data_IF_676554357256
#
_entry.id   IF_676554357256
#
_cell.length_a   1.000
_cell.length_b   1.000
_cell.length_c   1.000
_cell.angle_alpha   90.00
_cell.angle_beta   90.00
_cell.angle_gamma   90.00
#
_symmetry.space_group_name_H-M   'P 1'
#
loop_
_entity.id
_entity.type
_entity.pdbx_description
1 polymer ?
#
# COMPACT_ATOMS: atom_id res chain seq x y z
N UNK A 1 48.76 -9.77 24.70
CA UNK A 1 48.84 -8.76 23.66
C UNK A 1 47.26 -8.71 22.99
N UNK A 2 46.69 -6.96 23.49
CA UNK A 2 44.88 -7.44 23.11
C UNK A 2 45.50 -6.91 21.70
N UNK A 3 45.22 -7.29 20.42
CA UNK A 3 44.89 -6.91 19.25
C UNK A 3 43.63 -6.31 18.91
N UNK A 4 43.48 -5.18 19.32
CA UNK A 4 42.08 -4.34 18.99
C UNK A 4 42.49 -3.85 17.85
N UNK A 5 41.65 -4.02 17.04
CA UNK A 5 41.70 -4.15 15.51
C UNK A 5 41.61 -1.93 15.32
N UNK A 6 42.27 -1.61 15.18
CA UNK A 6 42.18 0.04 14.84
C UNK A 6 40.68 0.43 14.58
N UNK A 7 39.63 1.59 15.04
CA UNK A 7 38.72 2.09 14.41
C UNK A 7 38.58 2.56 12.97
N UNK A 8 39.87 2.41 12.40
CA UNK A 8 39.88 2.56 10.54
C UNK A 8 39.79 1.48 9.91
N UNK A 9 40.07 -0.44 10.55
CA UNK A 9 39.97 -1.41 9.95
C UNK A 9 38.41 -1.40 10.13
N UNK A 10 37.43 -1.11 11.24
CA UNK A 10 36.40 -1.81 11.18
C UNK A 10 35.22 -0.97 11.07
N UNK A 11 35.85 0.60 10.35
CA UNK A 11 34.91 1.33 9.91
C UNK A 11 33.89 0.81 8.52
N UNK A 12 34.89 -0.02 7.41
CA UNK A 12 34.04 -0.68 6.51
C UNK A 12 33.06 -1.85 6.91
N UNK A 13 33.36 -2.46 8.16
CA UNK A 13 32.03 -3.76 8.35
C UNK A 13 31.49 -3.01 8.71
N UNK A 14 31.12 -1.75 9.83
CA UNK A 14 30.23 -1.12 10.25
C UNK A 14 29.17 0.02 9.02
N UNK A 15 30.06 0.10 8.51
CA UNK A 15 29.12 0.80 7.00
C UNK A 15 28.74 -0.11 6.37
N UNK A 16 29.03 -1.33 6.25
CA UNK A 16 28.42 -3.04 5.32
C UNK A 16 27.60 -3.18 6.83
N UNK A 17 27.72 -3.07 7.79
CA UNK A 17 26.37 -3.83 8.66
C UNK A 17 24.88 -2.51 8.78
N UNK A 18 24.30 -2.52 7.59
CA UNK A 18 23.16 -1.59 7.30
C UNK A 18 21.73 -2.23 8.13
N UNK A 19 21.15 -1.44 8.71
CA UNK A 19 20.03 -2.47 9.42
C UNK A 19 19.23 -1.70 7.92
N UNK A 20 18.89 -2.75 7.22
CA UNK A 20 18.09 -2.39 6.21
C UNK A 20 16.71 -3.26 6.72
N UNK A 21 15.68 -2.48 6.88
CA UNK A 21 14.25 -3.37 7.54
C UNK A 21 13.58 -3.84 5.98
N UNK A 22 12.99 -4.97 6.24
CA UNK A 22 12.20 -5.68 5.64
C UNK A 22 10.87 -4.76 4.62
N UNK A 23 11.28 -3.35 4.88
CA UNK A 23 10.36 -2.37 4.14
C UNK A 23 10.53 -1.10 3.99
N UNK A 24 10.31 -0.61 2.97
CA UNK A 24 10.66 0.67 2.70
C UNK A 24 9.41 1.80 3.26
N UNK A 25 9.79 3.14 3.25
CA UNK A 25 8.71 3.78 3.56
C UNK A 25 8.85 5.89 3.46
N UNK A 26 8.18 6.33 2.55
CA UNK A 26 8.47 7.52 2.00
C UNK A 26 6.87 7.89 1.85
N UNK A 27 7.03 9.56 0.68
CA UNK A 27 5.74 9.81 0.62
C UNK A 27 5.78 10.13 -1.36
N UNK A 28 5.11 9.60 -1.84
CA UNK A 28 5.28 9.70 -3.39
C UNK A 28 4.55 10.92 -3.82
N UNK A 29 4.78 12.45 -4.38
CA UNK A 29 3.57 13.03 -5.09
C UNK A 29 3.60 12.48 -6.03
N UNK A 30 1.50 12.78 -6.13
CA UNK A 30 0.58 12.58 -7.14
C UNK A 30 0.14 13.73 -7.67
N UNK A 31 -0.39 13.92 -9.03
CA UNK A 31 -0.95 15.28 -9.34
C UNK A 31 -2.68 15.10 -8.56
N UNK A 32 -3.04 15.83 -7.79
CA UNK A 32 -4.77 16.58 -7.51
C UNK A 32 -5.70 15.40 -8.43
N UNK A 33 -5.57 15.18 -9.54
CA UNK A 33 -6.45 14.13 -10.48
C UNK A 33 -6.46 12.69 -10.01
N UNK A 34 -5.28 12.58 -9.53
CA UNK A 34 -4.94 11.02 -8.68
C UNK A 34 -5.54 10.46 -7.85
N UNK A 35 -6.26 11.39 -7.13
CA UNK A 35 -6.62 11.22 -5.60
C UNK A 35 -8.47 11.00 -5.65
N UNK A 36 -9.04 10.73 -7.33
CA UNK A 36 -10.28 10.01 -7.82
C UNK A 36 -10.50 9.26 -7.52
N UNK A 37 -11.53 8.41 -6.90
CA UNK A 37 -11.62 7.61 -6.81
C UNK A 37 -13.33 6.86 -7.67
N UNK A 38 -13.64 6.30 -8.83
CA UNK A 38 -14.41 5.89 -9.46
C UNK A 38 -15.11 4.87 -8.82
N UNK A 39 -16.28 4.20 -8.63
CA UNK A 39 -16.82 2.99 -7.80
C UNK A 39 -18.14 2.96 -8.58
N UNK A 40 -18.66 1.36 -8.27
CA UNK A 40 -19.86 1.18 -8.71
C UNK A 40 -20.62 1.23 -6.70
N UNK A 41 -21.95 1.82 -6.82
CA UNK A 41 -22.78 1.36 -5.66
C UNK A 41 -24.04 0.28 -5.96
N UNK A 42 -24.15 -0.75 -5.65
CA UNK A 42 -25.42 -1.41 -6.01
C UNK A 42 -25.58 -1.27 -7.89
N UNK A 43 -24.21 -1.04 -8.41
CA UNK A 43 -24.17 -1.21 -10.03
C UNK A 43 -24.29 0.43 -10.12
N UNK A 44 -24.46 1.33 -9.64
CA UNK A 44 -24.96 2.80 -10.03
C UNK A 44 -23.62 3.10 -9.58
N UNK A 45 -22.76 3.93 -11.06
CA UNK A 45 -21.16 4.75 -11.00
C UNK A 45 -21.69 5.60 -10.11
N UNK A 46 -20.34 6.05 -8.98
CA UNK A 46 -20.34 7.55 -8.58
C UNK A 46 -18.65 7.63 -8.13
N UNK A 47 -18.29 8.43 -7.89
CA UNK A 47 -16.92 8.46 -7.97
C UNK A 47 -17.02 9.43 -6.40
N UNK A 48 -15.47 9.75 -5.82
CA UNK A 48 -15.34 10.58 -4.64
C UNK A 48 -13.73 11.57 -4.84
N UNK A 49 -13.43 12.38 -4.59
CA UNK A 49 -12.19 12.90 -4.57
C UNK A 49 -11.23 13.11 -3.58
N UNK A 50 -10.65 12.30 -3.18
CA UNK A 50 -10.08 12.66 -1.90
C UNK A 50 -8.96 13.90 -1.40
N UNK A 51 -8.83 14.86 -2.77
CA UNK A 51 -8.81 15.58 -2.00
C UNK A 51 -9.52 16.95 -1.84
N UNK A 52 -10.83 16.78 -1.84
CA UNK A 52 -11.76 17.46 -1.68
C UNK A 52 -12.98 16.74 -1.05
N UNK A 53 -12.69 15.82 0.05
CA UNK A 53 -13.86 14.23 0.17
C UNK A 53 -14.92 15.41 1.23
N UNK A 54 -16.03 15.15 1.13
CA UNK A 54 -17.33 15.62 1.85
C UNK A 54 -17.01 14.19 2.71
N UNK A 55 -17.75 14.34 4.05
CA UNK A 55 -18.42 13.30 4.97
C UNK A 55 -19.26 12.48 4.52
N UNK A 56 -20.52 13.29 3.88
CA UNK A 56 -21.07 12.33 3.07
C UNK A 56 -20.63 11.58 2.30
N UNK A 57 -19.62 12.11 1.54
CA UNK A 57 -19.14 11.22 0.38
C UNK A 57 -18.28 10.17 0.68
N UNK A 58 -17.79 10.62 1.81
CA UNK A 58 -16.86 8.98 2.63
C UNK A 58 -17.88 8.03 3.22
N UNK A 59 -19.12 8.73 3.45
CA UNK A 59 -20.31 7.65 4.41
C UNK A 59 -20.82 6.72 3.33
N UNK A 60 -21.21 7.37 1.96
CA UNK A 60 -21.51 6.81 0.94
C UNK A 60 -20.57 5.55 0.44
N UNK A 61 -19.16 6.01 0.06
CA UNK A 61 -18.12 4.69 -0.75
C UNK A 61 -18.13 3.71 0.88
N UNK A 62 -17.94 4.32 1.78
CA UNK A 62 -18.13 3.52 2.97
C UNK A 62 -19.29 2.32 3.05
N UNK A 63 -20.74 2.73 2.58
CA UNK A 63 -21.80 2.11 1.90
C UNK A 63 -21.88 1.22 1.54
N UNK A 64 -21.00 1.74 0.15
CA UNK A 64 -20.83 0.74 -1.28
C UNK A 64 -20.30 -0.60 -0.87
N UNK A 65 -19.13 -0.30 0.39
CA UNK A 65 -18.44 -1.68 0.22
C UNK A 65 -19.38 -2.56 1.20
N UNK A 66 -18.84 -3.98 0.58
CA UNK A 66 -19.59 -5.06 1.14
C UNK A 66 -17.91 -5.65 2.31
N UNK A 67 -18.36 -5.82 3.43
CA UNK A 67 -17.35 -6.64 4.35
C UNK A 67 -16.53 -7.32 3.76
N UNK A 68 -15.10 -6.78 4.65
CA UNK A 68 -13.85 -7.81 4.21
C UNK A 68 -13.58 -8.75 4.70
N UNK A 69 -13.69 -9.91 4.27
CA UNK A 69 -12.74 -11.40 4.59
C UNK A 69 -11.43 -11.11 4.42
N UNK A 70 -10.78 -12.38 5.55
CA UNK A 70 -9.94 -12.20 5.38
C UNK A 70 -8.85 -14.08 4.76
N UNK A 71 -7.96 -14.53 4.28
CA UNK A 71 -7.54 -16.06 4.43
C UNK A 71 -7.02 -16.47 5.74
N UNK A 72 -7.86 -17.46 6.65
CA UNK A 72 -6.68 -17.78 7.46
C UNK A 72 -6.95 -19.33 6.38
N UNK A 73 -5.78 -19.93 6.66
CA UNK A 73 -5.80 -21.77 6.28
C UNK A 73 -6.81 -22.21 4.76
N UNK A 74 -6.46 -21.26 3.92
CA UNK A 74 -6.98 -21.38 2.69
C UNK A 74 -8.62 -21.21 2.58
N UNK A 75 -9.31 -20.43 3.92
CA UNK A 75 -10.38 -20.37 3.72
C UNK A 75 -10.55 -18.89 4.10
N UNK A 76 -11.92 -18.53 3.41
CA UNK A 76 -11.66 -16.81 3.96
C UNK A 76 -12.74 -16.68 5.00
N UNK A 77 -12.45 -16.10 5.79
CA UNK A 77 -13.11 -15.90 7.24
C UNK A 77 -13.43 -14.25 7.76
N UNK A 78 -14.85 -14.31 7.59
CA UNK A 78 -15.67 -12.70 8.41
C UNK A 78 -15.04 -12.62 9.78
N UNK A 79 -14.40 -12.20 10.44
CA UNK A 79 -14.14 -12.00 11.99
C UNK A 79 -13.83 -10.49 11.65
N UNK A 80 -15.39 -9.47 12.40
CA UNK A 80 -15.39 -8.46 12.85
C UNK A 80 -14.68 -7.80 13.89
N UNK A 81 -14.35 -8.65 14.73
CA UNK A 81 -13.74 -8.54 16.29
C UNK A 81 -12.00 -8.46 15.84
N UNK A 82 -11.58 -9.10 14.59
CA UNK A 82 -10.12 -8.49 13.77
C UNK A 82 -9.93 -7.71 13.19
N UNK A 83 -10.90 -7.40 12.17
CA UNK A 83 -11.12 -6.52 11.28
C UNK A 83 -12.51 -5.92 10.94
N UNK A 84 -12.90 -4.54 11.32
CA UNK A 84 -13.90 -3.98 10.39
C UNK A 84 -13.13 -3.20 9.59
N UNK A 85 -13.28 -3.80 8.16
CA UNK A 85 -12.80 -3.11 6.98
C UNK A 85 -14.17 -3.31 6.18
N UNK A 86 -14.50 -2.53 5.42
CA UNK A 86 -15.17 -2.71 3.80
C UNK A 86 -14.13 -2.94 2.94
N UNK A 87 -14.84 -3.69 1.40
CA UNK A 87 -13.95 -3.94 0.31
C UNK A 87 -14.76 -3.33 -0.95
N UNK A 88 -13.72 -3.04 -1.73
CA UNK A 88 -14.57 -3.44 -3.33
C UNK A 88 -13.38 -3.80 -4.42
N UNK A 89 -13.89 -4.98 -4.62
CA UNK A 89 -13.03 -6.20 -5.92
C UNK A 89 -12.94 -5.06 -6.97
N UNK A 90 -11.60 -5.59 -7.65
CA UNK A 90 -10.90 -4.74 -9.05
C UNK A 90 -12.15 -4.26 -9.81
N UNK A 91 -13.56 -5.10 -9.89
CA UNK A 91 -14.60 -4.93 -10.86
C UNK A 91 -15.38 -4.03 -10.90
N UNK A 92 -15.43 -3.17 -9.46
CA UNK A 92 -16.45 -2.10 -8.79
C UNK A 92 -15.45 -1.13 -8.31
N UNK A 93 -14.65 -0.81 -8.66
CA UNK A 93 -13.57 0.49 -8.78
C UNK A 93 -12.70 0.40 -9.64
N UNK A 94 -12.39 1.93 -10.33
CA UNK A 94 -10.75 2.24 -10.44
C UNK A 94 -10.64 3.20 -10.28
N UNK A 95 -9.23 3.60 -10.40
CA UNK A 95 -8.32 4.89 -10.40
C UNK A 95 -7.57 5.65 -11.56
N UNK A 96 -7.33 6.26 -11.88
CA UNK A 96 -6.33 7.01 -12.71
C UNK A 96 -4.76 7.14 -11.89
N UNK A 97 -4.36 6.11 -11.15
CA UNK A 97 -3.28 5.94 -10.75
C UNK A 97 -2.64 4.71 -11.66
N UNK A 98 -1.75 5.26 -12.06
CA UNK A 98 -0.44 4.33 -13.28
C UNK A 98 0.22 4.26 -12.64
N UNK A 99 0.97 3.10 -11.59
CA UNK A 99 1.70 2.75 -11.24
C UNK A 99 2.91 3.14 -11.75
N UNK A 100 3.08 2.28 -13.38
CA UNK A 100 4.29 2.55 -14.28
C UNK A 100 4.96 3.93 -14.34
N UNK A 101 4.09 4.69 -14.36
CA UNK A 101 4.25 6.18 -14.75
C UNK A 101 4.71 7.41 -13.42
N UNK A 102 5.21 6.72 -12.47
CA UNK A 102 5.22 7.03 -11.19
C UNK A 102 6.88 6.39 -10.82
N UNK A 103 7.62 7.11 -10.17
CA UNK A 103 8.85 6.13 -9.38
C UNK A 103 8.57 4.62 -8.02
N UNK A 104 7.41 4.30 -8.45
CA UNK A 104 7.15 3.73 -7.35
C UNK A 104 7.77 2.32 -7.82
N UNK A 105 7.61 2.06 -8.75
CA UNK A 105 8.58 0.75 -9.68
C UNK A 105 9.72 0.60 -9.40
N UNK A 106 10.22 1.55 -9.57
CA UNK A 106 12.07 2.59 -9.50
C UNK A 106 12.21 2.17 -7.79
N UNK A 107 11.49 2.87 -6.50
CA UNK A 107 11.57 2.17 -5.13
C UNK A 107 11.84 0.74 -5.03
N UNK A 108 11.09 0.46 -5.25
CA UNK A 108 10.04 -1.19 -5.52
C UNK A 108 11.73 -2.37 -5.53
N UNK A 109 12.41 -1.88 -6.95
CA UNK A 109 13.34 -2.15 -6.99
C UNK A 109 14.68 -1.99 -6.27
N UNK A 110 14.73 -0.84 -6.09
CA UNK A 110 16.29 -0.03 -5.65
C UNK A 110 16.44 -0.25 -4.23
N UNK A 111 15.51 0.20 -3.70
CA UNK A 111 15.33 -0.09 -1.82
C UNK A 111 14.38 -0.93 -1.07
N UNK A 112 13.73 -1.63 -2.09
CA UNK A 112 12.63 -3.03 -1.21
C UNK A 112 13.52 -4.50 -1.90
N UNK A 113 14.10 -4.54 -3.18
CA UNK A 113 14.26 -6.10 -3.35
C UNK A 113 16.00 -5.52 -3.21
N UNK A 114 16.45 -6.85 -2.88
CA UNK A 114 18.15 -7.08 -2.66
C UNK A 114 18.84 -6.45 -4.28
N UNK A 115 19.90 -7.08 -4.49
CA UNK A 115 20.91 -6.63 -5.24
C UNK A 115 20.94 -7.55 -6.58
N UNK A 116 20.67 -8.73 -5.74
CA UNK A 116 20.20 -10.13 -7.28
C UNK A 116 18.71 -9.97 -7.93
N UNK A 117 18.03 -9.25 -6.57
CA UNK A 117 16.69 -9.41 -7.24
C UNK A 117 15.89 -8.16 -8.01
N UNK A 118 16.80 -7.32 -7.66
CA UNK A 118 16.88 -5.57 -8.76
C UNK A 118 16.24 -5.57 -9.96
N UNK A 119 16.89 -6.24 -11.00
CA UNK A 119 16.70 -6.82 -12.04
C UNK A 119 15.45 -7.22 -12.80
N UNK A 120 14.54 -8.03 -11.57
CA UNK A 120 13.21 -8.43 -11.72
C UNK A 120 12.22 -7.59 -12.81
N UNK A 121 11.40 -7.64 -13.48
CA UNK A 121 10.45 -7.28 -14.04
C UNK A 121 9.50 -6.92 -12.90
N UNK A 122 8.88 -6.22 -12.77
CA UNK A 122 7.97 -5.69 -11.36
C UNK A 122 6.27 -5.46 -12.09
N UNK A 123 5.64 -6.69 -11.96
CA UNK A 123 4.20 -5.76 -12.66
C UNK A 123 3.33 -5.59 -12.10
N UNK A 124 2.55 -4.47 -11.84
CA UNK A 124 1.38 -3.85 -10.32
C UNK A 124 -0.28 -4.25 -11.27
N UNK A 125 -0.59 -4.42 -10.36
CA UNK A 125 -2.22 -5.19 -10.71
C UNK A 125 -3.06 -4.45 -9.89
N UNK A 126 -4.24 -3.94 -10.16
CA UNK A 126 -5.37 -3.63 -9.42
C UNK A 126 -5.55 -4.49 -9.12
N UNK A 127 -6.14 -4.93 -7.55
CA UNK A 127 -6.57 -6.28 -6.80
C UNK A 127 -7.99 -5.77 -5.79
N UNK A 128 -7.71 -4.93 -4.69
CA UNK A 128 -8.78 -4.59 -4.47
C UNK A 128 -8.52 -3.67 -3.37
N UNK A 129 -9.68 -2.41 -3.07
CA UNK A 129 -9.81 -1.24 -2.39
C UNK A 129 -9.66 -2.18 -1.05
N UNK A 130 -9.75 -1.67 0.10
CA UNK A 130 -9.90 -2.07 1.63
C UNK A 130 -9.84 -0.49 1.91
N UNK A 131 -11.29 -0.43 3.23
CA UNK A 131 -11.71 0.72 3.52
C UNK A 131 -11.71 0.73 4.73
N UNK A 132 -10.90 1.27 5.39
CA UNK A 132 -10.82 1.12 6.73
C UNK A 132 -11.67 1.91 7.62
N UNK A 133 -12.73 2.31 8.92
CA UNK A 133 -13.46 3.05 9.47
C UNK A 133 -12.09 3.29 10.88
N UNK A 134 -11.93 4.25 11.18
CA UNK A 134 -11.66 4.43 12.10
C UNK A 134 -12.92 4.77 13.73
N UNK A 135 -12.14 3.51 14.47
CA UNK A 135 -12.82 3.52 15.78
C UNK A 135 -12.67 4.94 16.68
N UNK A 136 -14.11 5.75 16.97
CA UNK A 136 -13.54 6.74 17.71
C UNK A 136 -13.89 6.29 19.38
N UNK A 137 -12.65 6.79 19.97
CA UNK A 137 -12.63 6.37 21.27
C UNK A 137 -13.73 6.35 22.29
#
# INVERSE_FOLDING_TARGET
MSDTASDEFLQPLRDAIVNKPPYISGTLPLSPDDFRLHYLDQGTPSYIDFADASEEQLVALASACQPASFGINQSDVLDESYRKAGKLDASQFSTPIVPERTELITFIREELLDDEDSPRPVKVELYKLNVHAEELP
#
